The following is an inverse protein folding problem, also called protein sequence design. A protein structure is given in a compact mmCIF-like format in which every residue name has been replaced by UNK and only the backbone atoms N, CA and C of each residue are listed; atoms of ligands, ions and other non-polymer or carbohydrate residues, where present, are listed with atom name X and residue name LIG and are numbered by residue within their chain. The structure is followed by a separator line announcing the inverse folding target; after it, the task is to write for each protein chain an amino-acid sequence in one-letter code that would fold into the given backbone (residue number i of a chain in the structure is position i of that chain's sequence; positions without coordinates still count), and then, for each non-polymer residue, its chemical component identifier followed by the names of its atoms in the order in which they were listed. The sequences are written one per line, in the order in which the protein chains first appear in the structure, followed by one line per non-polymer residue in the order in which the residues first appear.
data_IF_758379754980
#
_entry.id   IF_758379754980
#
_cell.length_a   1.000
_cell.length_b   1.000
_cell.length_c   1.000
_cell.angle_alpha   90.00
_cell.angle_beta   90.00
_cell.angle_gamma   90.00
#
_symmetry.space_group_name_H-M   'P 1'
#
loop_
_entity.id
_entity.type
_entity.pdbx_description
1 polymer ?
#
# COMPACT_ATOMS: atom_id res chain seq x y z
N UNK A 1 16.53 -22.85 -7.78
CA UNK A 1 15.39 -22.29 -9.28
C UNK A 1 13.75 -22.54 -8.76
N UNK A 2 13.33 -23.49 -8.01
CA UNK A 2 11.63 -24.19 -7.88
C UNK A 2 11.73 -23.25 -6.75
N UNK A 3 12.51 -23.09 -5.71
CA UNK A 3 11.56 -22.32 -4.85
C UNK A 3 11.95 -20.56 -4.94
N UNK A 4 12.65 -20.56 -5.79
CA UNK A 4 12.67 -18.55 -6.11
C UNK A 4 10.60 -18.25 -6.79
N UNK A 5 10.38 -19.52 -7.72
CA UNK A 5 9.40 -19.30 -7.80
C UNK A 5 7.92 -19.43 -7.24
N UNK A 6 8.42 -19.63 -6.21
CA UNK A 6 7.17 -19.76 -5.26
C UNK A 6 7.15 -18.32 -4.45
N UNK A 7 8.08 -17.89 -3.97
CA UNK A 7 8.18 -16.62 -3.48
C UNK A 7 7.57 -15.01 -4.04
N UNK A 8 7.88 -15.31 -5.81
CA UNK A 8 7.31 -14.58 -6.65
C UNK A 8 5.50 -15.19 -6.80
N UNK A 9 5.23 -16.17 -6.90
CA UNK A 9 3.85 -16.57 -6.95
C UNK A 9 3.09 -16.41 -5.32
N UNK A 10 3.72 -16.28 -4.09
CA UNK A 10 3.11 -16.10 -2.81
C UNK A 10 2.76 -14.40 -3.05
N UNK A 11 3.86 -13.82 -3.30
CA UNK A 11 4.07 -12.32 -3.08
C UNK A 11 3.08 -11.19 -4.43
N UNK A 12 2.65 -12.30 -5.55
CA UNK A 12 1.81 -11.54 -6.16
C UNK A 12 0.27 -12.08 -6.21
N UNK A 13 0.19 -13.39 -5.49
CA UNK A 13 -0.88 -13.35 -4.84
C UNK A 13 -1.16 -12.83 -3.79
N UNK A 14 -0.51 -12.26 -2.58
CA UNK A 14 -0.84 -11.44 -1.71
C UNK A 14 -1.09 -10.25 -2.37
N UNK A 15 -0.43 -9.54 -3.01
CA UNK A 15 -1.05 -8.35 -3.94
C UNK A 15 -1.99 -8.33 -4.36
N UNK A 16 -2.74 -9.38 -5.01
CA UNK A 16 -3.83 -9.55 -4.96
C UNK A 16 -4.97 -9.24 -4.36
N UNK A 17 -4.74 -10.20 -3.15
CA UNK A 17 -5.63 -10.21 -1.80
C UNK A 17 -5.98 -8.84 -1.15
N UNK A 18 -4.71 -8.21 -0.92
CA UNK A 18 -4.52 -6.70 -0.50
C UNK A 18 -5.24 -5.68 -1.20
N UNK A 19 -5.05 -5.67 -2.98
CA UNK A 19 -5.82 -5.13 -3.86
C UNK A 19 -7.08 -5.60 -3.72
N UNK A 20 -7.95 -6.13 -3.59
CA UNK A 20 -9.66 -7.02 -3.35
C UNK A 20 -9.66 -6.63 -2.19
N UNK A 21 -9.13 -6.26 -1.52
CA UNK A 21 -9.87 -5.67 -0.09
C UNK A 21 -9.92 -4.31 -0.39
N UNK A 22 -8.90 -3.74 -0.96
CA UNK A 22 -9.00 -2.35 -1.30
C UNK A 22 -10.59 -1.82 -1.73
N UNK A 23 -10.59 -2.43 -2.84
CA UNK A 23 -11.60 -2.06 -3.68
C UNK A 23 -12.87 -2.62 -3.05
N UNK A 24 -13.23 -3.92 -2.27
CA UNK A 24 -14.80 -4.47 -2.03
C UNK A 24 -15.08 -3.70 -0.55
N UNK A 25 -14.28 -3.47 0.13
CA UNK A 25 -14.36 -3.02 1.06
C UNK A 25 -15.21 -1.17 1.49
N UNK A 26 -15.79 -0.97 1.96
CA UNK A 26 -17.15 0.14 2.02
C UNK A 26 -16.37 1.47 3.14
N UNK A 27 -15.53 0.57 4.07
CA UNK A 27 -15.13 1.30 4.97
C UNK A 27 -14.26 1.87 4.73
N UNK A 28 -13.52 2.96 5.31
CA UNK A 28 -12.24 3.83 4.72
C UNK A 28 -10.97 3.32 5.57
N UNK A 29 -11.42 2.53 6.68
CA UNK A 29 -9.99 1.76 7.55
C UNK A 29 -9.66 0.78 6.99
N UNK A 30 -10.67 -0.01 6.81
CA UNK A 30 -10.36 -1.56 5.83
C UNK A 30 -9.63 -1.22 4.76
N UNK A 31 -9.77 -0.23 3.71
CA UNK A 31 -9.30 -0.01 2.80
C UNK A 31 -7.61 0.25 2.49
N UNK A 32 -7.54 1.50 3.80
CA UNK A 32 -6.04 1.68 4.55
C UNK A 32 -5.16 0.30 4.51
N UNK A 33 -6.35 -1.09 5.38
CA UNK A 33 -5.62 -1.59 6.05
C UNK A 33 -4.90 -2.66 4.38
N UNK A 34 -6.04 -2.74 3.45
CA UNK A 34 -6.44 -3.31 2.20
C UNK A 34 -4.54 -2.60 1.18
N UNK A 35 -4.38 -1.49 1.38
CA UNK A 35 -3.48 -0.70 0.82
C UNK A 35 -2.22 -1.13 1.48
N UNK A 36 -2.51 -1.55 3.04
CA UNK A 36 -0.77 -1.59 3.76
C UNK A 36 -0.29 -3.42 3.16
N UNK A 37 -1.70 -4.47 3.14
CA UNK A 37 -0.99 -5.19 2.54
C UNK A 37 -0.59 -5.27 0.80
N UNK A 38 -1.34 -4.97 0.34
CA UNK A 38 -0.44 -4.46 -0.84
C UNK A 38 1.11 -3.98 -1.23
N UNK A 39 1.49 -2.94 -0.23
CA UNK A 39 2.83 -2.26 -0.08
C UNK A 39 3.53 -3.77 0.77
N UNK A 40 3.18 -4.30 1.32
CA UNK A 40 4.11 -5.63 1.68
C UNK A 40 4.08 -6.50 0.82
N UNK A 41 3.48 -6.86 -0.22
CA UNK A 41 3.45 -8.00 -1.24
C UNK A 41 4.08 -7.13 -2.15
N UNK A 42 4.45 -5.90 -2.34
CA UNK A 42 5.51 -5.44 -3.12
C UNK A 42 6.72 -5.85 -2.58
N UNK A 43 7.12 -4.95 -1.69
CA UNK A 43 8.25 -5.22 -0.66
C UNK A 43 8.56 -6.67 -0.68
N UNK A 44 7.99 -7.64 -0.72
CA UNK A 44 8.27 -9.15 -0.84
C UNK A 44 8.81 -9.50 -2.24
N UNK A 45 8.07 -9.14 -3.03
CA UNK A 45 9.12 -9.00 -4.59
C UNK A 45 9.83 -8.22 -4.97
N UNK A 46 10.27 -7.20 -4.04
CA UNK A 46 11.54 -6.89 -4.64
C UNK A 46 12.71 -7.18 -3.80
N UNK A 47 12.50 -7.70 -2.46
CA UNK A 47 13.10 -8.73 -1.92
C UNK A 47 13.70 -10.06 -2.22
N UNK A 48 12.87 -10.48 -3.09
CA UNK A 48 12.85 -11.96 -4.22
C UNK A 48 13.67 -11.86 -5.49
N UNK A 49 13.76 -10.80 -6.00
CA UNK A 49 14.56 -9.42 -6.79
C UNK A 49 16.12 -9.83 -6.64
N UNK A 50 15.99 -9.48 -5.28
CA UNK A 50 17.38 -8.85 -4.82
C UNK A 50 18.09 -10.08 -4.44
N UNK A 51 17.33 -11.32 -4.00
CA UNK A 51 18.05 -12.29 -3.32
C UNK A 51 18.87 -13.39 -4.39
N UNK A 52 19.44 -13.60 -3.71
CA UNK A 52 20.88 -14.62 -3.81
C UNK A 52 21.12 -15.19 -3.24
N UNK A 53 21.16 -16.95 -3.45
CA UNK A 53 21.67 -18.03 -2.74
C UNK A 53 22.76 -18.09 -2.20
N UNK A 54 22.90 -18.59 -0.83
CA UNK A 54 24.23 -18.61 -0.12
C UNK A 54 24.70 -17.03 0.06
N UNK A 55 24.02 -15.95 -0.15
CA UNK A 55 24.92 -14.82 -0.29
C UNK A 55 24.80 -14.43 1.42
N UNK A 56 26.10 -13.53 1.65
CA UNK A 56 26.24 -13.00 2.97
C UNK A 56 25.53 -11.24 3.03
N UNK A 57 25.24 -10.96 4.47
CA UNK A 57 24.76 -9.68 4.40
C UNK A 57 25.56 -8.91 3.47
N UNK A 58 25.58 -7.39 3.27
CA UNK A 58 26.50 -6.53 2.36
C UNK A 58 27.39 -5.88 3.32
N UNK A 59 27.89 -6.46 4.23
CA UNK A 59 28.71 -5.95 5.36
C UNK A 59 30.50 -6.29 4.76
N UNK A 60 31.31 -4.79 5.09
CA UNK A 60 32.57 -4.82 4.63
C UNK A 60 33.43 -5.90 5.92
N UNK A 61 34.16 -7.26 5.22
CA UNK A 61 34.74 -8.28 5.65
C UNK A 61 34.19 -9.34 6.09
N UNK A 62 33.56 -9.86 5.63
CA UNK A 62 32.74 -11.18 5.45
C UNK A 62 33.35 -11.38 4.01
N UNK A 63 33.78 -12.96 3.96
CA UNK A 63 34.09 -13.41 2.76
C UNK A 63 33.08 -14.13 1.93
N UNK A 64 33.00 -14.41 0.67
CA UNK A 64 31.72 -14.45 -0.07
C UNK A 64 31.17 -14.14 -0.76
N UNK A 65 29.63 -14.34 -1.84
CA UNK A 65 28.67 -13.82 -1.92
C UNK A 65 28.45 -13.00 -1.55
N UNK A 66 27.65 -11.81 -1.93
CA UNK A 66 26.91 -10.39 -1.33
C UNK A 66 26.03 -10.41 -1.52
N UNK A 67 25.04 -10.13 -1.00
CA UNK A 67 23.30 -10.08 -1.14
C UNK A 67 23.46 -8.23 -1.65
N UNK A 68 22.62 -8.27 -3.01
CA UNK A 68 22.12 -7.21 -3.70
C UNK A 68 22.07 -5.55 -2.90
N UNK A 69 23.25 -4.50 -2.52
CA UNK A 69 23.14 -3.72 -1.74
C UNK A 69 22.01 -2.56 -2.23
N UNK A 70 21.91 -2.70 -3.87
CA UNK A 70 20.60 -2.17 -4.32
C UNK A 70 19.33 -2.41 -4.01
N UNK A 71 18.96 -3.60 -4.29
CA UNK A 71 17.79 -3.99 -3.94
C UNK A 71 17.23 -3.99 -2.57
N UNK A 72 18.68 -3.88 -1.29
CA UNK A 72 17.98 -3.50 -0.21
C UNK A 72 17.93 -1.76 0.16
N UNK A 73 18.36 -1.30 -0.24
CA UNK A 73 18.27 0.30 -0.01
C UNK A 73 16.75 0.40 -0.91
N UNK A 74 16.43 -0.12 -1.91
CA UNK A 74 15.38 0.17 -2.60
C UNK A 74 14.08 -0.32 -2.00
N UNK A 75 13.88 -1.35 -0.90
CA UNK A 75 13.09 -1.70 -0.43
C UNK A 75 12.95 -0.84 1.07
N UNK A 76 14.32 -0.28 1.92
CA UNK A 76 14.40 0.70 2.36
C UNK A 76 13.76 1.58 2.16
N UNK A 77 13.96 2.44 1.05
CA UNK A 77 13.01 3.47 1.18
C UNK A 77 11.73 3.48 0.11
N UNK A 78 11.01 2.35 -0.09
CA UNK A 78 9.91 1.78 0.01
C UNK A 78 9.05 2.13 0.97
N UNK A 79 9.47 1.01 1.87
CA UNK A 79 9.32 1.00 3.45
C UNK A 79 8.92 2.36 4.23
N UNK A 80 9.67 3.22 3.76
CA UNK A 80 9.54 5.01 4.96
C UNK A 80 8.51 5.50 3.84
N UNK A 81 8.71 5.31 2.36
CA UNK A 81 7.50 5.71 1.73
C UNK A 81 5.97 5.24 2.24
N UNK A 82 6.10 4.17 2.07
CA UNK A 82 4.35 3.72 2.59
C UNK A 82 4.20 3.52 3.82
N UNK A 83 4.95 3.49 4.86
CA UNK A 83 4.51 4.23 6.19
C UNK A 83 4.06 5.77 5.81
N UNK A 84 4.64 6.52 5.32
CA UNK A 84 4.08 7.98 4.79
C UNK A 84 2.65 8.10 4.51
N UNK A 85 2.40 7.45 3.13
CA UNK A 85 1.56 6.96 2.83
C UNK A 85 0.17 6.76 3.36
N UNK A 86 0.48 5.50 4.34
CA UNK A 86 -0.76 5.18 5.51
C UNK A 86 -0.82 6.13 6.30
N UNK A 87 0.10 6.66 6.86
CA UNK A 87 -0.25 7.98 7.36
C UNK A 87 -0.74 9.06 7.35
N UNK A 88 -0.43 9.59 6.39
CA UNK A 88 -1.37 10.29 5.31
C UNK A 88 -2.99 10.09 4.99
N UNK A 89 -2.75 8.60 4.74
CA UNK A 89 -4.30 8.22 4.23
C UNK A 89 -5.16 7.82 5.77
N UNK A 90 -4.78 7.49 6.93
CA UNK A 90 -4.99 7.62 7.61
C UNK A 90 -5.45 9.08 8.46
N UNK A 91 -4.86 10.22 8.36
CA UNK A 91 -4.96 11.57 8.52
C UNK A 91 -5.98 12.07 7.40
N UNK A 92 -6.32 11.59 6.35
CA UNK A 92 -7.91 12.25 5.49
C UNK A 92 -8.76 11.18 6.15
N UNK A 93 -8.68 10.22 6.39
CA UNK A 93 -9.53 9.03 7.22
C UNK A 93 -10.40 10.08 8.33
N UNK A 94 -9.43 10.94 9.08
CA UNK A 94 -9.59 11.36 10.04
C UNK A 94 -10.74 12.29 10.25
N UNK A 95 -9.72 13.38 9.24
CA UNK A 95 -10.89 14.46 7.96
C UNK A 95 -11.88 13.99 8.24
N UNK A 96 -12.01 13.34 6.81
CA UNK A 96 -13.80 12.86 6.40
C UNK A 96 -14.16 12.38 7.40
N UNK A 97 -13.76 11.70 8.47
CA UNK A 97 -14.63 11.26 9.88
C UNK A 97 -15.55 12.73 11.00
N UNK A 98 -14.56 13.80 10.56
CA UNK A 98 -14.87 15.13 11.22
C UNK A 98 -15.37 15.89 10.79
N UNK A 99 -15.89 15.74 9.56
CA UNK A 99 -16.83 16.21 8.22
C UNK A 99 -17.66 15.68 7.76
N UNK A 100 -18.04 14.80 7.77
CA UNK A 100 -19.05 14.04 7.40
C UNK A 100 -19.56 12.74 8.47
N UNK A 101 -18.92 12.52 9.22
CA UNK A 101 -19.53 12.11 10.73
C UNK A 101 -19.48 10.46 10.40
N UNK A 102 -19.34 9.88 9.24
CA UNK A 102 -18.98 8.30 8.83
C UNK A 102 -17.99 8.05 8.10
N UNK A 103 -17.51 6.59 8.41
CA UNK A 103 -16.24 5.77 7.82
C UNK A 103 -17.04 5.16 6.22
N UNK A 104 -18.07 5.48 6.02
CA UNK A 104 -18.45 4.35 4.58
C UNK A 104 -18.26 5.39 3.70
N UNK A 105 -17.33 4.70 2.26
CA UNK A 105 -17.04 5.68 1.43
C UNK A 105 -18.55 5.89 0.23
N UNK A 106 -19.32 5.25 0.64
CA UNK A 106 -20.37 5.54 -0.41
C UNK A 106 -21.31 6.28 -0.08
N UNK A 107 -21.47 6.64 1.82
CA UNK A 107 -22.59 7.67 2.41
C UNK A 107 -21.42 8.94 1.71
N UNK A 108 -19.86 9.40 1.94
CA UNK A 108 -19.16 10.26 1.66
C UNK A 108 -19.42 10.31 0.26
N UNK A 109 -19.39 9.95 -0.54
CA UNK A 109 -20.04 10.19 -1.98
C UNK A 109 -21.27 10.76 -2.24
N UNK A 110 -22.14 10.37 -1.32
CA UNK A 110 -23.66 10.74 -1.86
C UNK A 110 -23.93 11.68 -1.32
N UNK A 111 -23.16 12.60 0.05
CA UNK A 111 -23.07 13.43 0.61
C UNK A 111 -22.20 14.91 -0.69
N UNK A 112 -21.16 14.11 -0.55
CA UNK A 112 -20.84 15.45 -1.35
C UNK A 112 -21.56 15.42 -3.13
N UNK A 113 -21.97 14.60 -3.43
CA UNK A 113 -23.18 14.70 -4.96
C UNK A 113 -23.84 15.40 -4.56
N UNK A 114 -24.72 15.31 -3.52
CA UNK A 114 -25.61 16.69 -2.99
C UNK A 114 -25.05 17.76 -2.77
N UNK A 115 -24.16 17.92 -1.94
CA UNK A 115 -23.43 19.52 -1.85
C UNK A 115 -22.96 19.76 -3.48
N UNK A 116 -22.26 19.16 -3.85
CA UNK A 116 -22.54 20.15 -5.59
C UNK A 116 -23.40 20.13 -6.20
N UNK A 117 -24.70 19.02 -6.58
CA UNK A 117 -26.05 19.49 -6.95
C UNK A 117 -26.60 20.99 -5.89
N UNK A 118 -26.45 21.15 -4.95
CA UNK A 118 -26.71 22.65 -4.18
C UNK A 118 -25.68 23.90 -4.97
N UNK A 119 -24.62 23.57 -5.05
CA UNK A 119 -23.69 24.78 -5.17
C UNK A 119 -23.92 25.04 -6.93
N UNK A 120 -24.49 24.17 -7.74
CA UNK A 120 -24.54 24.07 -9.53
C UNK A 120 -25.79 24.92 -9.50
N UNK A 121 -27.21 24.93 -8.66
CA UNK A 121 -28.36 25.70 -8.62
C UNK A 121 -28.03 27.13 -8.60
N UNK A 122 -27.09 27.55 -7.71
CA UNK A 122 -26.88 29.06 -7.16
C UNK A 122 -26.15 29.35 -7.92
N UNK A 123 -25.53 29.39 -8.98
CA UNK A 123 -24.85 29.77 -10.00
C UNK A 123 -25.51 30.58 -11.04
N UNK A 124 -26.93 29.85 -11.36
CA UNK A 124 -27.77 30.45 -12.53
C UNK A 124 -28.55 31.57 -12.69
N UNK A 125 -28.58 32.04 -11.31
CA UNK A 125 -29.39 33.42 -11.13
C UNK A 125 -28.41 35.04 -11.32
#
# INVERSE_FOLDING_TARGET
MIETHHYYLTSFALFLIGLYMMIDNRNLIKKVIGLNFSQVAVYLMLVTIGYVDGANPPIVGLEGPHANPLAHVLVLTAIVVGVSLTGLALALVIRLYDEFGTLDSREIERKLAADDAERGVDTDD
#
